data_IF_682931963037
#
_entry.id   IF_682931963037
#
_cell.length_a   1.000
_cell.length_b   1.000
_cell.length_c   1.000
_cell.angle_alpha   90.00
_cell.angle_beta   90.00
_cell.angle_gamma   90.00
#
_symmetry.space_group_name_H-M   'P 1'
#
loop_
_entity.id
_entity.type
_entity.pdbx_description
1 polymer ?
#
# COMPACT_ATOMS: atom_id res chain seq x y z
N UNK A 1 13.15 4.70 -18.33
CA UNK A 1 11.77 5.66 -18.87
C UNK A 1 11.59 5.92 -17.38
N UNK A 2 11.21 7.92 -17.76
CA UNK A 2 11.71 8.33 -16.42
C UNK A 2 10.49 8.50 -15.71
N UNK A 3 10.31 8.41 -14.25
CA UNK A 3 9.70 8.67 -13.77
C UNK A 3 8.21 9.89 -13.77
N UNK A 4 7.14 8.97 -13.54
CA UNK A 4 5.79 9.85 -13.87
C UNK A 4 5.67 10.87 -12.58
N UNK A 5 6.21 11.84 -13.28
CA UNK A 5 6.28 13.18 -12.12
C UNK A 5 4.17 13.12 -11.55
N UNK A 6 3.19 12.74 -12.42
CA UNK A 6 2.08 12.75 -12.00
C UNK A 6 1.62 11.90 -11.14
N UNK A 7 1.97 10.49 -11.06
CA UNK A 7 1.65 9.73 -10.04
C UNK A 7 2.46 10.28 -8.45
N UNK A 8 2.23 11.05 -8.25
CA UNK A 8 2.88 11.59 -6.85
C UNK A 8 1.65 11.96 -6.14
N UNK A 9 2.05 11.21 -4.32
CA UNK A 9 1.40 11.33 -3.41
C UNK A 9 2.23 12.44 -2.71
N UNK A 10 1.86 13.74 -2.13
CA UNK A 10 2.85 14.90 -1.60
C UNK A 10 2.79 14.26 0.11
N UNK A 11 3.91 14.50 0.59
CA UNK A 11 4.35 13.83 1.85
C UNK A 11 3.46 14.29 3.00
N UNK A 12 2.63 15.12 2.80
CA UNK A 12 2.26 15.66 4.33
C UNK A 12 0.81 14.67 3.98
N UNK A 13 0.64 13.77 3.39
CA UNK A 13 -0.22 12.61 3.25
C UNK A 13 0.16 11.79 4.10
N UNK A 14 1.38 11.77 4.32
CA UNK A 14 2.30 10.43 4.65
C UNK A 14 2.02 9.85 6.04
N UNK A 15 2.23 11.31 6.93
CA UNK A 15 1.56 10.95 8.47
C UNK A 15 0.09 10.49 8.71
N UNK A 16 0.31 9.94 10.05
CA UNK A 16 -1.08 9.33 10.90
C UNK A 16 -2.40 10.91 10.62
N UNK A 17 -3.07 10.20 9.47
CA UNK A 17 -4.86 11.23 9.78
C UNK A 17 -6.06 10.76 10.11
N UNK A 18 -6.69 11.06 10.98
CA UNK A 18 -7.62 10.31 11.73
C UNK A 18 -9.08 10.10 9.99
N UNK A 19 -9.32 9.09 9.77
CA UNK A 19 -10.45 9.01 9.22
C UNK A 19 -11.13 7.70 9.91
N UNK A 20 -12.56 7.70 9.72
CA UNK A 20 -13.31 6.54 10.01
C UNK A 20 -13.14 5.22 9.14
N UNK A 21 -12.74 4.80 9.06
CA UNK A 21 -12.41 2.80 8.52
C UNK A 21 -13.10 2.17 8.78
N UNK A 22 -14.34 2.23 9.82
CA UNK A 22 -15.71 1.31 9.79
C UNK A 22 -16.57 2.24 8.61
N UNK A 23 -16.90 3.16 8.57
CA UNK A 23 -17.75 3.84 7.91
C UNK A 23 -17.39 3.47 6.06
N UNK A 24 -15.70 3.97 5.93
CA UNK A 24 -15.17 3.56 4.91
C UNK A 24 -15.61 2.37 3.82
N UNK A 25 -15.26 0.98 5.12
CA UNK A 25 -15.49 -0.30 4.85
C UNK A 25 -16.69 -0.87 4.35
N UNK A 26 -17.69 -0.03 5.63
CA UNK A 26 -19.32 -0.60 5.11
C UNK A 26 -19.65 0.08 4.07
N UNK A 27 -19.63 1.66 3.66
CA UNK A 27 -19.85 2.15 2.24
C UNK A 27 -19.60 1.13 0.89
N UNK A 28 -18.13 0.66 1.14
CA UNK A 28 -17.59 -0.19 0.31
C UNK A 28 -18.41 -1.67 0.25
N UNK A 29 -19.18 -2.18 1.19
CA UNK A 29 -19.86 -3.20 1.16
C UNK A 29 -18.44 -4.65 1.83
N UNK A 30 -17.34 -4.19 2.64
CA UNK A 30 -16.32 -4.88 3.01
C UNK A 30 -16.64 -5.90 4.01
N UNK A 31 -16.32 -6.88 3.32
CA UNK A 31 -16.06 -8.36 4.94
C UNK A 31 -15.11 -7.54 5.91
N UNK A 32 -14.21 -6.97 6.10
CA UNK A 32 -13.16 -6.60 6.85
C UNK A 32 -13.94 -5.50 7.72
N UNK A 33 -15.27 -4.50 7.31
CA UNK A 33 -16.06 -3.95 7.96
C UNK A 33 -16.91 -4.85 9.29
N UNK A 34 -16.57 -6.10 8.91
CA UNK A 34 -17.02 -7.09 10.80
C UNK A 34 -16.51 -7.79 10.85
N UNK A 35 -15.02 -8.06 10.05
CA UNK A 35 -13.88 -8.96 10.37
C UNK A 35 -12.96 -9.06 11.59
N UNK A 36 -12.78 -9.84 12.56
CA UNK A 36 -11.98 -9.74 13.00
C UNK A 36 -10.76 -10.74 13.73
N UNK A 37 -9.65 -9.68 14.09
CA UNK A 37 -7.84 -10.21 14.22
C UNK A 37 -8.00 -10.49 15.83
N UNK A 38 -7.73 -11.98 16.35
CA UNK A 38 -7.63 -12.08 17.41
C UNK A 38 -8.58 -11.49 18.62
N UNK A 39 -9.74 -11.34 17.92
CA UNK A 39 -10.77 -10.88 18.74
C UNK A 39 -11.56 -9.42 18.21
N UNK A 40 -10.16 -8.50 17.97
CA UNK A 40 -10.29 -7.41 18.01
C UNK A 40 -10.65 -6.85 16.42
N UNK A 41 -11.87 -5.99 15.71
CA UNK A 41 -12.32 -5.19 15.23
C UNK A 41 -11.85 -4.78 14.03
N UNK A 42 -11.16 -4.71 13.01
CA UNK A 42 -10.14 -4.72 11.78
C UNK A 42 -9.95 -3.44 12.11
N UNK A 43 -10.98 -2.49 11.74
CA UNK A 43 -10.79 -0.96 11.82
C UNK A 43 -10.03 -0.50 13.19
N UNK A 44 -9.99 -1.46 14.52
CA UNK A 44 -9.57 -0.98 15.38
C UNK A 44 -8.29 -1.27 15.38
N UNK A 45 -7.60 -2.22 14.72
CA UNK A 45 -6.28 -2.82 14.83
C UNK A 45 -5.43 -2.39 13.47
N UNK A 46 -6.30 -1.86 12.73
CA UNK A 46 -5.65 -0.98 11.44
C UNK A 46 -5.26 0.62 12.05
N UNK A 47 -6.20 1.41 13.15
CA UNK A 47 -5.90 2.24 13.48
C UNK A 47 -4.54 2.44 14.55
N UNK A 48 -4.54 1.00 15.52
CA UNK A 48 -3.58 1.19 16.40
C UNK A 48 -2.65 0.90 15.24
N UNK A 49 -1.98 0.42 14.40
CA UNK A 49 -1.00 0.23 13.56
C UNK A 49 -0.34 1.42 12.84
N UNK A 50 -1.11 2.40 12.93
CA UNK A 50 -1.52 3.23 12.08
C UNK A 50 -1.07 4.42 12.80
N UNK A 51 -1.23 4.43 14.08
CA UNK A 51 -0.98 5.43 15.27
C UNK A 51 0.35 4.89 15.34
N UNK A 52 1.20 3.15 15.93
CA UNK A 52 2.23 3.48 16.08
C UNK A 52 3.34 3.71 15.29
N UNK A 53 3.02 3.71 14.13
CA UNK A 53 3.74 4.10 12.85
C UNK A 53 4.21 5.02 12.68
N UNK A 54 2.99 6.04 12.82
CA UNK A 54 2.80 7.56 11.86
C UNK A 54 2.57 7.29 10.60
N UNK A 55 1.72 6.67 10.46
CA UNK A 55 1.15 5.99 8.54
C UNK A 55 -0.30 6.43 8.90
N UNK A 56 -0.46 7.61 7.35
CA UNK A 56 -1.83 7.20 7.12
C UNK A 56 -2.94 6.08 6.65
N UNK A 57 -3.87 5.82 7.56
CA UNK A 57 -4.48 4.58 7.29
C UNK A 57 -5.05 4.28 5.89
N UNK A 58 -5.27 5.57 4.78
CA UNK A 58 -5.35 5.25 3.35
C UNK A 58 -4.33 4.81 2.75
N UNK A 59 -3.21 4.53 2.79
CA UNK A 59 -2.26 3.54 2.88
C UNK A 59 -2.25 2.95 2.70
N UNK A 60 -2.39 2.57 3.93
CA UNK A 60 -2.58 0.73 4.38
C UNK A 60 -3.58 0.14 3.75
N UNK A 61 -5.24 0.68 3.49
CA UNK A 61 -6.45 0.99 2.70
C UNK A 61 -5.80 0.30 1.74
N UNK A 62 -5.15 1.36 0.85
CA UNK A 62 -4.80 1.46 -0.94
C UNK A 62 -3.96 0.01 -1.15
N UNK A 63 -3.19 -0.44 0.50
CA UNK A 63 -2.21 -1.77 -0.15
C UNK A 63 -2.79 -2.76 -0.39
N UNK A 64 -3.68 -3.13 0.71
CA UNK A 64 -4.76 -3.99 0.70
C UNK A 64 -5.28 -4.16 -0.26
N UNK A 65 -5.92 -2.92 -0.94
CA UNK A 65 -6.49 -3.49 -2.06
C UNK A 65 -5.85 -3.46 -3.30
N UNK A 66 -4.44 -3.47 -3.44
CA UNK A 66 -3.64 -3.57 -4.38
C UNK A 66 -3.19 -4.51 -3.91
N UNK A 67 -2.89 -5.33 -3.21
CA UNK A 67 -2.13 -6.56 -3.11
C UNK A 67 -3.25 -8.07 -2.97
N UNK A 68 -4.34 -7.69 -2.75
CA UNK A 68 -5.51 -9.01 -2.12
C UNK A 68 -6.85 -8.44 -2.35
N UNK A 69 -7.19 -7.44 -3.25
CA UNK A 69 -8.60 -6.60 -3.60
C UNK A 69 -8.97 -6.53 -1.99
N UNK A 70 -8.80 -6.51 -0.92
CA UNK A 70 -9.33 -7.06 0.10
C UNK A 70 -10.90 -5.53 0.91
N UNK A 71 -10.33 -4.89 0.42
CA UNK A 71 -11.47 -3.24 0.69
C UNK A 71 -12.45 -3.33 -0.03
N UNK A 72 -12.59 -3.82 -1.43
CA UNK A 72 -13.92 -4.24 -1.96
C UNK A 72 -14.45 -5.75 -1.95
N UNK A 73 -14.13 -6.40 -1.60
CA UNK A 73 -14.24 -7.66 -1.23
C UNK A 73 -15.35 -8.06 -0.55
N UNK A 74 -16.58 -8.58 -0.51
CA UNK A 74 -17.62 -8.87 0.11
C UNK A 74 -17.90 -10.08 1.31
N UNK A 75 -16.97 -10.84 0.66
CA UNK A 75 -17.12 -12.23 1.20
C UNK A 75 -15.57 -12.36 2.03
N UNK A 76 -15.16 -13.21 3.15
CA UNK A 76 -13.89 -12.85 4.01
C UNK A 76 -13.10 -14.67 2.51
N UNK A 77 -11.62 -14.33 2.31
CA UNK A 77 -11.27 -14.93 1.75
C UNK A 77 -11.17 -16.53 2.43
N UNK A 78 -10.06 -17.74 1.67
CA UNK A 78 -8.99 -18.39 2.33
C UNK A 78 -7.97 -17.72 3.26
N UNK A 79 -7.91 -18.18 4.44
CA UNK A 79 -6.31 -17.44 5.00
C UNK A 79 -5.19 -17.53 4.54
N UNK A 80 -4.85 -17.90 3.23
CA UNK A 80 -3.87 -17.80 2.61
C UNK A 80 -3.85 -16.45 1.68
N UNK A 81 -4.68 -15.94 1.70
CA UNK A 81 -4.94 -14.59 1.44
C UNK A 81 -4.70 -13.61 2.19
N UNK A 82 -5.10 -13.72 3.63
CA UNK A 82 -4.65 -13.11 4.66
C UNK A 82 -3.45 -13.16 4.98
N UNK A 83 -3.01 -14.20 5.29
CA UNK A 83 -1.39 -14.65 5.40
C UNK A 83 -0.67 -13.65 4.54
N UNK A 84 -1.02 -13.12 3.67
CA UNK A 84 0.15 -12.29 2.14
C UNK A 84 -0.61 -10.80 1.94
N UNK A 85 -1.81 -10.43 3.17
CA UNK A 85 -2.92 -9.44 2.65
C UNK A 85 -1.91 -7.84 1.96
N UNK A 86 -0.52 -7.75 2.57
CA UNK A 86 0.19 -6.65 2.14
C UNK A 86 1.43 -7.29 1.13
N UNK A 87 1.53 -8.21 0.98
CA UNK A 87 2.55 -8.66 -0.03
C UNK A 87 4.20 -8.88 1.01
N UNK A 88 3.68 -8.22 1.87
CA UNK A 88 5.31 -8.18 2.68
C UNK A 88 5.76 -9.97 3.17
N UNK A 89 7.15 -10.03 2.92
CA UNK A 89 7.90 -11.07 2.37
C UNK A 89 6.86 -11.98 1.44
N UNK A 90 6.86 -11.94 0.56
CA UNK A 90 6.28 -12.64 -0.91
C UNK A 90 6.71 -12.34 -1.83
N UNK A 91 7.96 -13.21 -2.36
CA UNK A 91 9.03 -12.35 -3.54
C UNK A 91 8.77 -13.70 -4.28
N UNK A 92 9.37 -13.86 -5.69
CA UNK A 92 9.50 -14.52 -6.80
C UNK A 92 10.31 -15.71 -6.59
N UNK A 93 11.34 -15.78 -5.27
CA UNK A 93 12.15 -16.72 -4.36
C UNK A 93 10.77 -17.97 -3.72
N UNK A 94 10.02 -17.32 -3.56
CA UNK A 94 9.06 -17.69 -2.01
C UNK A 94 9.21 -16.58 -1.28
N UNK A 95 7.59 -17.36 -0.29
CA UNK A 95 7.20 -16.56 0.61
C UNK A 95 7.75 -16.94 2.03
N UNK A 96 7.94 -15.88 2.74
CA UNK A 96 8.41 -16.19 4.20
C UNK A 96 7.49 -16.23 5.19
N UNK A 97 6.91 -17.38 5.70
CA UNK A 97 5.77 -17.86 6.75
C UNK A 97 5.90 -17.16 7.46
N UNK A 98 7.56 -17.02 8.25
CA UNK A 98 7.20 -16.08 9.44
C UNK A 98 6.80 -14.78 9.47
N UNK A 99 5.92 -13.93 8.23
CA UNK A 99 5.23 -12.96 8.29
C UNK A 99 3.75 -13.10 7.71
N UNK A 100 2.90 -14.18 8.16
CA UNK A 100 2.01 -14.62 7.84
C UNK A 100 1.01 -14.01 9.08
N UNK A 101 -0.18 -13.67 8.45
CA UNK A 101 -1.19 -13.23 9.02
C UNK A 101 -1.51 -11.85 8.96
N UNK A 102 -3.03 -11.62 9.26
CA UNK A 102 -3.56 -10.16 9.08
C UNK A 102 -2.29 -8.59 9.65
N UNK A 103 -2.68 -9.11 10.99
CA UNK A 103 -2.19 -8.08 11.77
C UNK A 103 -0.61 -8.02 11.70
N UNK A 104 0.18 -9.16 11.04
CA UNK A 104 1.57 -9.26 11.16
C UNK A 104 2.11 -8.78 10.05
N UNK A 105 1.14 -8.39 8.89
CA UNK A 105 1.09 -7.95 7.21
C UNK A 105 1.00 -6.82 7.12
N UNK A 106 -0.38 -5.80 7.79
CA UNK A 106 -0.39 -4.58 8.47
C UNK A 106 0.76 -3.84 9.40
N UNK A 107 1.37 -4.48 10.41
CA UNK A 107 2.51 -3.95 11.36
C UNK A 107 3.75 -3.69 10.33
N UNK A 108 4.22 -4.99 9.67
CA UNK A 108 5.35 -5.14 8.87
C UNK A 108 5.44 -3.78 7.81
N UNK A 109 3.98 -4.08 7.17
CA UNK A 109 4.53 -3.04 6.03
C UNK A 109 4.34 -1.41 6.34
N UNK A 110 3.65 -1.02 7.37
CA UNK A 110 3.33 0.57 7.89
C UNK A 110 4.99 0.63 8.35
N UNK A 111 5.65 -0.60 9.11
CA UNK A 111 7.20 -0.33 9.67
C UNK A 111 7.95 0.19 8.30
N UNK A 112 7.76 -0.87 7.60
CA UNK A 112 8.78 -0.34 6.34
C UNK A 112 8.11 0.52 5.48
N UNK A 113 7.20 0.87 5.33
CA UNK A 113 6.38 1.92 4.89
C UNK A 113 7.43 3.36 5.33
N UNK A 114 6.92 3.30 6.82
CA UNK A 114 7.85 4.49 7.95
C UNK A 114 9.06 4.17 7.73
N UNK A 115 9.57 3.49 8.07
CA UNK A 115 11.42 3.52 7.75
C UNK A 115 11.74 3.96 6.45
N UNK A 116 10.96 3.21 5.10
CA UNK A 116 11.59 4.07 3.90
C UNK A 116 11.30 5.78 3.58
N UNK A 117 10.54 6.38 3.95
CA UNK A 117 9.93 7.50 4.11
C UNK A 117 11.32 7.94 4.81
N UNK A 118 11.36 7.60 6.00
CA UNK A 118 12.94 8.30 6.87
C UNK A 118 13.87 8.12 6.55
N UNK A 119 14.36 7.00 5.53
CA UNK A 119 15.63 7.07 5.18
C UNK A 119 15.92 7.93 3.78
N UNK A 120 14.70 8.15 2.78
CA UNK A 120 14.62 8.90 1.99
C UNK A 120 15.68 10.11 1.70
N UNK A 121 16.54 10.28 0.67
CA UNK A 121 17.45 11.65 0.38
C UNK A 121 17.10 12.14 -0.81
N UNK A 122 16.95 13.36 -0.90
CA UNK A 122 16.63 14.10 -2.30
C UNK A 122 18.08 13.67 -3.06
N UNK A 123 17.33 14.01 -4.57
CA UNK A 123 17.85 13.60 -5.97
C UNK A 123 18.80 12.53 -6.00
N UNK A 124 18.45 11.73 -4.85
CA UNK A 124 19.22 9.81 -5.11
C UNK A 124 18.67 9.26 -6.25
N UNK A 125 19.10 8.33 -6.70
CA UNK A 125 18.53 7.43 -7.66
C UNK A 125 18.60 6.07 -7.26
N UNK A 126 17.12 5.26 -7.23
CA UNK A 126 16.91 3.99 -7.14
C UNK A 126 16.35 3.28 -8.01
N UNK A 127 17.25 2.15 -8.02
CA UNK A 127 16.57 0.81 -9.13
C UNK A 127 15.41 0.14 -8.51
N UNK A 128 14.35 0.32 -10.16
CA UNK A 128 12.95 -0.57 -9.94
C UNK A 128 12.89 -1.43 -10.94
N UNK A 129 12.66 -2.43 -10.79
CA UNK A 129 12.00 -3.51 -11.94
C UNK A 129 11.31 -3.68 -12.71
N UNK A 130 10.34 -2.41 -13.46
CA UNK A 130 9.85 -2.17 -14.12
C UNK A 130 10.87 -2.03 -15.54
N UNK A 131 11.84 -2.53 -15.68
CA UNK A 131 12.73 -2.37 -17.05
C UNK A 131 13.48 -0.97 -17.10
N UNK A 132 13.35 0.22 -16.33
CA UNK A 132 13.85 1.03 -16.33
C UNK A 132 15.33 1.09 -15.72
N UNK A 133 16.54 1.31 -15.89
CA UNK A 133 17.31 1.47 -15.34
C UNK A 133 17.84 1.66 -13.78
N UNK A 134 17.22 3.40 -13.28
CA UNK A 134 17.04 4.09 -11.90
C UNK A 134 15.87 5.14 -12.18
N UNK A 135 14.88 5.17 -11.15
CA UNK A 135 14.38 6.17 -11.05
C UNK A 135 14.52 7.37 -10.15
N UNK A 136 14.44 8.04 -9.84
CA UNK A 136 14.58 9.64 -8.80
C UNK A 136 13.45 9.75 -8.48
N UNK A 137 13.21 9.24 -7.13
CA UNK A 137 11.84 9.85 -5.98
C UNK A 137 11.94 11.37 -6.18
N UNK A 138 10.49 11.78 -6.31
CA UNK A 138 10.24 13.83 -5.99
C UNK A 138 10.19 13.92 -4.49
N UNK A 139 10.06 13.13 -3.75
CA UNK A 139 9.86 13.13 -2.51
C UNK A 139 9.71 12.28 -1.53
N UNK A 140 9.64 11.90 -0.17
CA UNK A 140 9.64 10.76 0.82
C UNK A 140 9.02 9.60 0.61
N UNK A 141 7.31 10.35 0.29
CA UNK A 141 6.14 9.59 0.30
C UNK A 141 6.68 8.24 -1.09
N UNK A 142 7.22 9.09 -2.40
CA UNK A 142 7.43 8.68 -3.43
C UNK A 142 8.32 6.85 -3.43
N UNK A 143 9.46 8.30 -2.99
CA UNK A 143 10.57 7.26 -2.61
C UNK A 143 9.95 5.64 -1.50
N UNK A 144 9.42 5.77 -0.89
CA UNK A 144 8.97 5.39 0.52
C UNK A 144 8.22 4.10 -0.75
N UNK A 145 7.37 4.43 -1.49
CA UNK A 145 6.59 3.63 -2.44
C UNK A 145 7.51 2.81 -3.14
N UNK A 146 7.72 3.62 -4.03
CA UNK A 146 9.21 2.46 -4.59
C UNK A 146 10.10 1.43 -4.02
N UNK A 147 10.59 1.73 -2.56
CA UNK A 147 10.97 0.80 -1.87
C UNK A 147 10.19 -0.48 -1.18
N UNK A 148 9.23 -0.02 -1.30
CA UNK A 148 8.05 -1.34 -0.57
C UNK A 148 7.33 -1.65 -2.20
N UNK A 149 7.41 -1.21 -3.29
CA UNK A 149 6.97 -2.01 -4.62
C UNK A 149 7.70 -1.18 -5.14
N UNK A 150 8.58 -1.78 -5.89
CA UNK A 150 9.62 -1.34 -7.05
C UNK A 150 9.15 -1.67 -8.08
N UNK A 151 8.00 -1.34 -8.81
CA UNK A 151 7.38 -1.45 -10.28
C UNK A 151 6.62 -0.43 -9.92
N UNK A 152 6.86 0.86 -11.41
CA UNK A 152 6.21 1.85 -11.50
C UNK A 152 4.97 1.44 -12.61
N UNK A 153 4.99 0.94 -12.97
CA UNK A 153 3.46 -0.18 -13.34
C UNK A 153 3.01 0.29 -14.54
N UNK A 154 3.99 0.88 -15.22
CA UNK A 154 3.44 1.27 -16.96
C UNK A 154 4.91 0.66 -17.75
N UNK A 155 5.00 -1.16 -17.41
CA UNK A 155 5.73 -1.60 -18.98
C UNK A 155 4.92 -1.61 -20.39
N UNK A 156 4.97 0.06 -20.73
CA UNK A 156 5.06 -0.41 -22.20
C UNK A 156 5.77 -1.32 -23.04
N UNK A 157 5.43 -2.65 -22.43
CA UNK A 157 5.49 -3.50 -23.40
C UNK A 157 4.54 -3.79 -24.30
N UNK A 158 4.01 -3.35 -25.41
CA UNK A 158 3.06 -3.77 -26.67
C UNK A 158 1.98 -4.12 -26.26
N UNK A 159 1.50 -4.56 -24.91
CA UNK A 159 0.19 -4.90 -24.95
C UNK A 159 -0.66 -4.21 -23.72
N UNK A 160 -2.43 -4.69 -24.12
CA UNK A 160 -3.35 -4.53 -22.48
C UNK A 160 -2.83 -4.60 -21.64
N UNK A 161 -2.19 -4.82 -20.78
CA UNK A 161 -1.85 -4.77 -19.35
C UNK A 161 -2.16 -3.77 -18.43
N UNK A 162 -3.16 -4.72 -17.24
CA UNK A 162 -4.29 -3.65 -16.15
C UNK A 162 -2.95 -2.83 -15.78
N UNK A 163 -2.72 -1.75 -14.97
CA UNK A 163 -2.17 -0.91 -14.09
C UNK A 163 -2.12 -1.92 -12.80
N UNK A 164 -0.33 -1.57 -12.56
CA UNK A 164 0.20 -2.25 -11.22
C UNK A 164 1.02 -1.43 -10.72
N UNK A 165 1.70 -1.93 -9.13
CA UNK A 165 2.67 -1.28 -8.42
C UNK A 165 2.28 0.44 -8.55
N UNK A 166 3.25 1.28 -8.35
CA UNK A 166 3.28 2.37 -7.88
C UNK A 166 1.79 3.24 -8.96
N UNK A 167 1.68 2.84 -9.78
CA UNK A 167 0.52 3.80 -11.21
C UNK A 167 -0.78 2.98 -10.19
N UNK A 168 -0.66 1.36 -9.95
CA UNK A 168 -2.26 1.27 -9.54
C UNK A 168 -2.30 1.99 -8.18
N UNK A 169 -1.54 1.66 -7.24
CA UNK A 169 -1.58 2.65 -5.58
C UNK A 169 -2.49 4.26 -5.96
N UNK A 170 -1.24 5.01 -7.33
CA UNK A 170 -1.84 6.19 -7.51
C UNK A 170 -3.63 6.55 -8.01
N UNK A 171 -3.81 5.24 -8.64
CA UNK A 171 -5.26 5.31 -9.00
C UNK A 171 -6.27 4.81 -8.10
N UNK A 172 -5.97 4.07 -7.36
CA UNK A 172 -6.99 3.73 -6.27
C UNK A 172 -6.65 4.78 -5.09
N UNK A 173 -5.72 5.30 -4.56
CA UNK A 173 -6.04 6.90 -4.17
C UNK A 173 -6.74 7.80 -4.79
N UNK A 174 -6.61 8.36 -5.71
CA UNK A 174 -7.22 9.49 -6.70
C UNK A 174 -8.73 8.99 -6.70
N UNK A 175 -9.18 7.80 -7.35
CA UNK A 175 -10.39 7.08 -6.98
C UNK A 175 -10.98 7.51 -5.97
N UNK A 176 -10.48 7.16 -4.23
CA UNK A 176 -11.27 7.55 -3.37
C UNK A 176 -11.22 8.43 -2.36
N UNK A 177 -10.13 9.37 -2.78
CA UNK A 177 -9.73 10.33 -2.07
C UNK A 177 -9.20 11.42 -3.39
N UNK A 178 -10.38 11.97 -4.25
CA UNK A 178 -9.42 12.61 -5.45
C UNK A 178 -8.95 14.26 -5.01
N UNK A 179 -9.61 14.75 -4.07
CA UNK A 179 -9.38 15.93 -3.23
C UNK A 179 -7.65 16.39 -2.76
N UNK A 180 -7.16 14.83 -2.15
CA UNK A 180 -5.96 15.06 -1.37
C UNK A 180 -4.65 15.35 -2.45
N UNK A 181 -4.93 15.00 -3.63
CA UNK A 181 -3.88 15.46 -5.32
C UNK A 181 -4.00 16.30 -6.30
N UNK A 182 -4.94 17.55 -5.73
CA UNK A 182 -5.37 18.97 -6.60
C UNK A 182 -4.09 19.45 -6.90
#
# INVERSE_FOLDING_TARGET
MPFRKECILPDCLFPYREMDVQAFLVARRSFLANFKVGGRPFHELLRTVCLEHNVNPKLLLVSLQREQSLITRPVAPMEAVLNRAMGFGCTDGGDMPQFYGLERQLRKAAQYYRLFFDRWMPGKPMRIDDGADKVTPANAFTSSLYEYTPWAGDIQRGGNVPPFGGKLTWLIWCRWWPTDVG
#
